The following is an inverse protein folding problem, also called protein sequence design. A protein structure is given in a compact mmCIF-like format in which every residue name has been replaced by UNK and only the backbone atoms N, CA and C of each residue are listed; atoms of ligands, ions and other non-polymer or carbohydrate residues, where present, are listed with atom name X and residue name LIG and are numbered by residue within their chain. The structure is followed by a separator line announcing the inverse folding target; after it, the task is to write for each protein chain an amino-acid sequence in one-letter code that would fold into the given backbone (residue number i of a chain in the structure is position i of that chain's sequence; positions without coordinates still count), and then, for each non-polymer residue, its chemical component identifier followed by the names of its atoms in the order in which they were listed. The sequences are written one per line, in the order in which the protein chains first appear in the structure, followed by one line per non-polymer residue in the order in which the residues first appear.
data_IF_016055944575
#
_entry.id   IF_016055944575
#
_cell.length_a   1.000
_cell.length_b   1.000
_cell.length_c   1.000
_cell.angle_alpha   90.00
_cell.angle_beta   90.00
_cell.angle_gamma   90.00
#
_symmetry.space_group_name_H-M   'P 1'
#
loop_
_entity.id
_entity.type
_entity.pdbx_description
1 polymer ?
#
# COMPACT_ATOMS: atom_id res chain seq x y z
N UNK A 1 -42.50 -52.48 16.72
CA UNK A 1 -40.80 -53.02 16.03
C UNK A 1 -40.44 -52.07 16.46
N UNK A 2 -39.25 -52.39 17.44
CA UNK A 2 -38.10 -52.55 17.55
C UNK A 2 -36.70 -51.89 16.44
N UNK A 3 -35.81 -51.21 16.27
CA UNK A 3 -34.78 -51.76 18.00
C UNK A 3 -33.55 -50.73 17.71
N UNK A 4 -33.30 -49.74 18.79
CA UNK A 4 -32.04 -49.23 19.27
C UNK A 4 -30.61 -49.84 18.09
N UNK A 5 -29.87 -48.60 18.22
CA UNK A 5 -28.30 -48.68 19.12
C UNK A 5 -27.85 -47.32 19.06
N UNK A 6 -26.99 -46.51 19.46
CA UNK A 6 -26.25 -46.72 20.85
C UNK A 6 -24.71 -47.18 20.42
N UNK A 7 -23.92 -46.07 20.26
CA UNK A 7 -22.65 -46.34 20.71
C UNK A 7 -21.85 -45.50 21.21
N UNK A 8 -21.39 -45.45 22.39
CA UNK A 8 -20.34 -44.94 23.03
C UNK A 8 -19.00 -44.38 22.86
N UNK A 9 -18.38 -43.66 23.11
CA UNK A 9 -16.92 -43.72 23.25
C UNK A 9 -16.29 -42.81 24.24
N UNK A 10 -16.43 -43.13 25.69
CA UNK A 10 -15.48 -41.94 26.80
C UNK A 10 -14.34 -42.86 26.96
N UNK A 11 -13.30 -42.07 26.69
CA UNK A 11 -11.93 -42.56 27.13
C UNK A 11 -11.49 -40.69 27.53
N UNK A 12 -11.18 -40.81 28.81
CA UNK A 12 -9.88 -39.78 29.41
C UNK A 12 -8.51 -40.74 29.65
N UNK A 13 -8.06 -39.79 30.13
CA UNK A 13 -6.38 -40.10 30.98
C UNK A 13 -5.73 -38.80 31.01
N UNK A 14 -5.83 -38.83 32.20
CA UNK A 14 -5.37 -37.47 32.87
C UNK A 14 -3.73 -38.22 33.85
N UNK A 15 -2.89 -37.14 33.40
CA UNK A 15 -1.74 -37.68 34.31
C UNK A 15 -1.30 -36.41 34.45
N UNK A 16 -1.49 -35.97 35.60
CA UNK A 16 -0.54 -34.88 36.55
C UNK A 16 0.93 -35.94 37.17
N UNK A 17 1.94 -34.62 36.75
CA UNK A 17 2.91 -35.24 37.48
C UNK A 17 3.91 -33.39 37.83
N UNK A 18 3.90 -32.90 39.31
CA UNK A 18 4.99 -32.54 40.26
C UNK A 18 6.49 -32.21 39.56
N UNK A 19 7.05 -31.33 39.89
CA UNK A 19 8.57 -30.81 40.59
C UNK A 19 8.62 -29.23 39.68
N UNK A 20 9.04 -28.47 40.14
CA UNK A 20 9.63 -28.43 41.90
C UNK A 20 11.01 -27.47 41.74
N UNK A 21 11.33 -26.27 42.16
CA UNK A 21 12.52 -25.89 42.72
C UNK A 21 13.74 -25.55 40.94
N UNK A 22 14.17 -24.63 41.07
CA UNK A 22 15.08 -23.63 42.03
C UNK A 22 15.66 -22.64 41.38
N UNK A 23 14.98 -21.60 41.76
CA UNK A 23 15.82 -19.97 41.67
C UNK A 23 17.37 -20.14 42.07
N UNK A 24 18.14 -19.74 41.38
CA UNK A 24 19.52 -19.18 41.72
C UNK A 24 20.12 -18.03 41.56
N UNK A 25 20.28 -16.96 42.74
CA UNK A 25 20.54 -15.73 42.41
C UNK A 25 22.31 -15.99 42.01
N UNK A 26 22.93 -14.91 41.34
CA UNK A 26 24.21 -13.91 41.33
C UNK A 26 25.52 -14.30 41.61
N UNK A 27 26.16 -13.93 40.75
CA UNK A 27 27.43 -13.10 41.14
C UNK A 27 28.06 -12.44 40.19
N UNK A 28 28.24 -11.45 40.23
CA UNK A 28 29.17 -9.89 39.37
C UNK A 28 30.32 -10.32 39.70
N UNK A 29 31.50 -9.84 38.98
CA UNK A 29 32.59 -8.98 39.13
C UNK A 29 33.75 -9.51 38.13
N UNK A 30 34.87 -9.02 37.55
CA UNK A 30 35.11 -7.65 37.34
C UNK A 30 36.12 -7.10 36.22
N UNK A 31 35.75 -6.35 35.53
CA UNK A 31 36.98 -6.00 34.59
C UNK A 31 38.27 -5.97 34.80
N UNK A 32 38.95 -5.62 33.13
CA UNK A 32 40.00 -4.83 32.97
C UNK A 32 40.05 -4.47 31.50
N UNK A 33 40.19 -3.03 31.62
CA UNK A 33 40.46 -2.27 30.17
C UNK A 33 41.54 -2.21 30.39
N UNK A 34 42.32 -2.10 29.15
CA UNK A 34 43.64 -1.63 29.11
C UNK A 34 43.54 -0.76 27.62
N UNK A 35 44.08 0.49 28.00
CA UNK A 35 44.32 2.09 27.09
C UNK A 35 45.87 1.95 26.66
N UNK A 36 46.18 1.60 25.67
CA UNK A 36 47.66 2.42 25.40
C UNK A 36 47.16 3.44 24.05
N UNK A 37 47.71 4.56 24.41
CA UNK A 37 47.85 5.72 23.42
C UNK A 37 48.74 5.88 23.18
N UNK A 38 49.42 6.55 22.04
CA UNK A 38 50.74 7.24 21.26
C UNK A 38 50.75 6.77 19.90
N UNK A 39 51.11 7.55 18.85
CA UNK A 39 51.13 9.25 18.54
C UNK A 39 51.88 8.90 17.23
N UNK A 40 51.31 9.99 16.08
CA UNK A 40 52.01 10.57 15.14
C UNK A 40 53.54 10.36 14.81
N UNK A 41 53.84 10.59 13.38
CA UNK A 41 53.83 11.47 12.49
C UNK A 41 54.56 10.30 10.87
N UNK A 42 53.83 11.08 9.88
CA UNK A 42 54.10 10.96 8.65
C UNK A 42 55.13 10.18 7.72
N UNK A 43 54.74 9.86 6.33
CA UNK A 43 55.35 9.99 5.37
C UNK A 43 54.70 10.19 4.42
N UNK A 44 54.29 10.93 3.23
CA UNK A 44 53.63 11.07 1.88
C UNK A 44 54.54 9.45 1.21
N UNK A 45 53.34 9.39 0.29
CA UNK A 45 53.31 8.66 -1.38
C UNK A 45 51.86 8.98 -1.41
N UNK A 46 51.70 9.86 -2.78
CA UNK A 46 50.75 9.25 -3.45
C UNK A 46 50.84 8.13 -4.31
N UNK A 47 49.50 7.78 -4.29
CA UNK A 47 49.52 6.64 -5.68
C UNK A 47 47.50 6.44 -5.70
N UNK A 48 47.37 6.82 -6.83
CA UNK A 48 45.79 6.90 -7.57
C UNK A 48 45.82 4.83 -7.91
N UNK A 49 45.03 3.95 -7.19
CA UNK A 49 44.88 3.22 -7.62
C UNK A 49 43.33 2.48 -7.47
N UNK A 50 42.20 2.63 -8.12
CA UNK A 50 40.97 2.45 -7.67
C UNK A 50 40.32 1.06 -6.92
N UNK A 51 39.41 1.42 -6.28
CA UNK A 51 38.80 0.13 -5.55
C UNK A 51 37.25 1.10 -5.10
N UNK A 52 36.21 1.01 -6.29
CA UNK A 52 35.02 0.24 -5.96
C UNK A 52 34.48 0.98 -4.71
N UNK A 53 33.52 2.08 -5.02
CA UNK A 53 32.45 2.44 -4.49
C UNK A 53 31.56 1.55 -4.85
N UNK A 54 31.35 0.96 -3.77
CA UNK A 54 30.12 -0.28 -3.60
C UNK A 54 28.56 0.61 -3.52
N UNK A 55 27.99 0.43 -5.25
CA UNK A 55 27.13 0.76 -4.99
C UNK A 55 25.80 0.23 -4.39
N UNK A 56 25.94 0.57 -3.00
CA UNK A 56 24.58 0.34 -2.38
C UNK A 56 23.11 0.54 -3.51
N UNK A 57 22.41 -0.26 -3.50
CA UNK A 57 21.08 -0.32 -4.41
C UNK A 57 20.39 0.52 -4.20
N UNK A 58 20.23 1.83 -4.21
CA UNK A 58 19.31 2.64 -4.30
C UNK A 58 18.22 2.00 -5.19
N UNK A 59 17.20 1.72 -5.01
CA UNK A 59 16.11 1.12 -5.35
C UNK A 59 15.72 2.59 -6.43
N UNK A 60 15.09 1.86 -7.92
CA UNK A 60 14.66 2.70 -8.85
C UNK A 60 13.68 4.26 -8.42
N UNK A 61 14.30 4.96 -8.79
CA UNK A 61 13.53 6.25 -8.23
C UNK A 61 12.12 5.87 -8.91
N UNK A 62 10.79 6.20 -8.27
CA UNK A 62 9.45 6.09 -8.83
C UNK A 62 9.20 6.96 -10.42
N UNK A 63 10.08 8.56 -10.39
CA UNK A 63 10.11 9.01 -11.21
C UNK A 63 10.26 8.55 -13.02
N UNK A 64 10.93 7.25 -12.61
CA UNK A 64 11.31 6.62 -14.26
C UNK A 64 9.93 5.74 -14.67
N UNK A 65 8.71 5.77 -13.79
CA UNK A 65 7.63 4.88 -13.99
C UNK A 65 6.77 5.96 -14.85
N UNK A 66 6.88 6.94 -14.14
CA UNK A 66 5.85 8.39 -15.02
C UNK A 66 6.14 8.61 -16.31
N UNK A 67 7.26 8.70 -16.40
CA UNK A 67 8.15 8.61 -18.23
C UNK A 67 7.64 7.07 -19.09
N UNK A 68 7.30 6.10 -18.44
CA UNK A 68 6.98 4.93 -19.33
C UNK A 68 5.29 5.32 -19.63
N UNK A 69 4.50 5.93 -19.10
CA UNK A 69 3.64 5.76 -19.46
C UNK A 69 3.08 6.88 -20.88
N UNK A 70 3.57 7.15 -21.11
CA UNK A 70 3.97 7.83 -22.47
C UNK A 70 3.69 7.11 -23.47
N UNK A 71 4.85 6.34 -23.42
CA UNK A 71 5.02 5.33 -24.46
C UNK A 71 3.48 4.27 -24.61
N UNK A 72 2.66 4.12 -23.81
CA UNK A 72 1.42 3.55 -23.49
C UNK A 72 0.03 4.48 -24.35
N UNK A 73 0.75 5.37 -24.73
CA UNK A 73 -0.49 5.83 -24.97
C UNK A 73 -0.68 5.61 -26.54
N UNK A 74 -1.85 5.53 -27.36
CA UNK A 74 -1.68 5.50 -28.87
C UNK A 74 -1.56 6.55 -29.47
N UNK A 75 -0.92 6.27 -30.72
CA UNK A 75 -0.75 7.69 -31.43
C UNK A 75 -1.85 8.84 -31.69
N UNK A 76 -1.22 10.11 -31.48
CA UNK A 76 -1.66 11.28 -31.35
C UNK A 76 -2.80 11.42 -30.12
N UNK A 77 -2.71 10.22 -28.95
CA UNK A 77 -2.85 10.79 -27.17
C UNK A 77 -1.85 10.62 -26.68
N UNK A 78 -1.64 12.09 -25.68
CA UNK A 78 -1.33 12.26 -24.65
C UNK A 78 -2.00 12.05 -23.51
N UNK A 79 -1.27 12.69 -22.15
CA UNK A 79 -2.17 13.25 -21.02
C UNK A 79 -2.54 14.73 -21.57
N UNK A 80 -2.19 15.54 -21.91
CA UNK A 80 -2.05 16.47 -22.39
C UNK A 80 -3.90 16.57 -23.07
N UNK A 81 -3.24 15.84 -24.20
CA UNK A 81 -4.85 15.53 -25.39
C UNK A 81 -6.04 15.09 -24.69
N UNK A 82 -5.80 14.11 -23.42
CA UNK A 82 -6.89 13.72 -22.21
C UNK A 82 -7.87 14.62 -21.47
N UNK A 83 -6.71 15.25 -20.80
CA UNK A 83 -6.29 16.53 -20.35
C UNK A 83 -7.24 17.67 -20.27
N UNK A 84 -7.44 18.21 -21.64
CA UNK A 84 -8.10 18.96 -22.35
C UNK A 84 -9.82 18.47 -23.03
N UNK A 85 -9.94 17.35 -22.43
CA UNK A 85 -10.98 17.01 -22.66
C UNK A 85 -12.05 16.99 -21.24
N UNK A 86 -13.40 17.54 -21.28
CA UNK A 86 -13.59 17.94 -19.85
C UNK A 86 -14.24 16.87 -19.27
N UNK A 87 -13.77 16.51 -17.72
CA UNK A 87 -14.80 15.66 -17.54
C UNK A 87 -16.35 15.16 -17.50
N UNK A 88 -16.55 13.98 -17.57
CA UNK A 88 -17.49 13.69 -18.37
C UNK A 88 -17.76 13.16 -19.78
N UNK A 89 -16.82 13.89 -20.33
CA UNK A 89 -16.75 13.32 -21.97
C UNK A 89 -15.25 12.86 -22.24
N UNK A 90 -14.18 12.57 -21.35
CA UNK A 90 -12.91 11.73 -21.78
C UNK A 90 -13.85 10.42 -22.25
N UNK A 91 -12.35 10.01 -23.39
CA UNK A 91 -12.78 9.18 -23.69
C UNK A 91 -12.76 7.59 -22.78
N UNK A 92 -13.06 6.19 -23.24
CA UNK A 92 -12.52 5.46 -22.66
C UNK A 92 -11.11 4.99 -22.76
N UNK A 93 -10.48 4.21 -21.79
CA UNK A 93 -9.10 4.39 -21.50
C UNK A 93 -8.68 3.43 -22.76
N UNK A 94 -9.44 2.16 -23.07
CA UNK A 94 -9.06 1.38 -24.31
C UNK A 94 -8.58 2.24 -25.67
N UNK A 95 -9.52 3.62 -25.64
CA UNK A 95 -9.16 3.78 -27.13
C UNK A 95 -8.38 4.87 -27.20
N UNK A 96 -7.49 5.28 -25.95
CA UNK A 96 -6.23 6.12 -25.76
C UNK A 96 -5.17 5.27 -25.37
N UNK A 97 -5.10 3.99 -24.36
CA UNK A 97 -4.10 3.08 -23.98
C UNK A 97 -3.94 1.99 -24.73
N UNK A 98 -2.68 1.71 -24.87
CA UNK A 98 -2.61 0.09 -25.47
C UNK A 98 -2.93 -1.18 -24.53
N UNK A 99 -3.89 -1.88 -25.66
CA UNK A 99 -4.27 -3.22 -24.43
C UNK A 99 -3.17 -3.90 -23.51
N UNK A 100 -1.83 -3.58 -24.15
CA UNK A 100 -0.98 -4.35 -23.23
C UNK A 100 -0.39 -3.62 -22.01
N UNK A 101 -0.94 -2.26 -21.66
CA UNK A 101 -0.34 -1.36 -20.98
C UNK A 101 -1.68 -1.92 -19.61
N UNK A 102 -3.11 -1.67 -20.41
CA UNK A 102 -3.89 -1.74 -19.26
C UNK A 102 -3.92 -3.30 -18.81
N UNK A 103 -3.09 -4.23 -19.43
CA UNK A 103 -3.45 -5.63 -18.83
C UNK A 103 -2.43 -5.70 -17.57
N UNK A 104 -1.52 -5.50 -18.43
CA UNK A 104 -0.06 -5.29 -17.36
C UNK A 104 -0.37 -4.22 -16.16
N UNK A 105 -0.95 -3.01 -16.19
CA UNK A 105 -1.48 -2.82 -15.00
C UNK A 105 -2.17 -3.18 -14.08
N UNK A 106 -3.49 -4.10 -14.44
CA UNK A 106 -4.58 -4.44 -13.76
C UNK A 106 -4.03 -5.79 -13.12
N UNK A 107 -3.09 -6.36 -13.77
CA UNK A 107 -2.54 -7.32 -13.21
C UNK A 107 -1.69 -7.65 -11.40
N UNK A 108 -1.31 -6.39 -11.32
CA UNK A 108 -0.74 -6.06 -10.81
C UNK A 108 -1.26 -6.14 -9.22
N UNK A 109 -2.70 -5.67 -9.50
CA UNK A 109 -3.73 -5.66 -8.31
C UNK A 109 -4.15 -6.95 -8.15
N UNK A 110 -3.77 -8.05 -8.73
CA UNK A 110 -4.13 -9.77 -8.42
C UNK A 110 -4.02 -9.91 -6.95
N UNK A 111 -2.90 -9.34 -6.63
CA UNK A 111 -2.10 -9.21 -4.56
C UNK A 111 -3.51 -8.91 -3.84
N UNK A 112 -4.67 -7.86 -4.13
CA UNK A 112 -5.40 -7.25 -3.50
C UNK A 112 -5.02 -6.11 -3.92
N UNK A 113 -5.89 -5.05 -3.78
CA UNK A 113 -6.03 -3.58 -3.54
C UNK A 113 -6.52 -2.89 -2.58
N UNK A 114 -6.09 -1.41 -2.07
CA UNK A 114 -6.64 -1.01 -0.36
C UNK A 114 -6.62 0.66 -1.07
N UNK A 115 -7.54 1.40 -0.08
CA UNK A 115 -8.07 2.38 -0.52
C UNK A 115 -8.19 2.81 1.17
N UNK A 116 -8.38 4.60 1.49
CA UNK A 116 -8.55 5.20 2.54
C UNK A 116 -9.64 5.68 2.45
N UNK A 117 -10.03 5.83 3.42
CA UNK A 117 -11.35 6.45 3.38
C UNK A 117 -11.59 7.44 5.13
N UNK A 118 -12.73 8.06 5.29
CA UNK A 118 -12.56 8.56 6.51
C UNK A 118 -13.06 7.66 7.09
N UNK A 119 -13.34 8.05 9.10
CA UNK A 119 -14.16 7.13 9.55
C UNK A 119 -15.77 7.71 9.08
N UNK A 120 -16.32 9.09 9.11
CA UNK A 120 -17.15 9.48 8.59
C UNK A 120 -18.09 8.62 7.44
N UNK A 121 -17.43 8.96 6.33
CA UNK A 121 -17.54 7.77 5.38
C UNK A 121 -18.05 6.48 5.36
N UNK A 122 -17.19 5.61 6.44
CA UNK A 122 -17.39 4.54 6.52
C UNK A 122 -19.04 4.10 7.41
N UNK A 123 -18.96 5.23 8.32
CA UNK A 123 -20.24 4.97 9.07
C UNK A 123 -21.45 5.47 8.38
N UNK A 124 -21.22 6.37 7.27
CA UNK A 124 -22.71 6.84 6.89
C UNK A 124 -23.41 5.80 6.48
N UNK A 125 -22.98 4.40 5.75
CA UNK A 125 -23.88 3.52 5.80
C UNK A 125 -23.48 2.30 6.46
N UNK A 126 -23.00 2.34 7.68
CA UNK A 126 -22.53 0.87 8.73
C UNK A 126 -21.85 0.00 7.78
N UNK A 127 -20.77 0.92 6.61
CA UNK A 127 -20.01 0.09 5.80
C UNK A 127 -20.44 -1.07 4.75
N UNK A 128 -21.39 -0.88 4.34
CA UNK A 128 -22.55 -1.60 3.81
C UNK A 128 -22.47 -1.25 2.27
N UNK A 129 -21.55 -0.03 1.49
CA UNK A 129 -21.52 0.21 0.40
C UNK A 129 -20.44 1.34 0.54
N UNK A 130 -19.04 1.29 0.60
CA UNK A 130 -18.24 2.15 0.24
C UNK A 130 -17.75 2.36 -1.20
N UNK A 131 -18.09 3.69 -1.35
CA UNK A 131 -17.54 4.49 -2.81
C UNK A 131 -18.35 5.95 -2.82
N UNK A 132 -18.50 6.34 -4.28
CA UNK A 132 -19.08 7.45 -4.56
C UNK A 132 -20.29 7.09 -5.14
N UNK A 133 -21.45 7.95 -5.60
CA UNK A 133 -22.47 8.10 -6.09
C UNK A 133 -22.83 7.33 -7.46
N UNK A 134 -21.79 7.49 -8.39
CA UNK A 134 -21.87 6.81 -9.07
C UNK A 134 -20.67 5.50 -9.41
N UNK A 135 -21.23 4.78 -8.76
CA UNK A 135 -20.51 3.40 -8.02
C UNK A 135 -19.03 3.59 -8.25
N UNK A 136 -18.42 4.33 -7.99
CA UNK A 136 -17.01 4.32 -8.07
C UNK A 136 -16.09 4.20 -7.31
N UNK A 137 -15.24 3.30 -7.08
CA UNK A 137 -14.44 3.91 -5.38
C UNK A 137 -12.48 3.77 -5.96
N UNK A 138 -12.08 4.76 -6.20
CA UNK A 138 -10.83 4.55 -6.40
C UNK A 138 -9.57 3.44 -5.19
N UNK A 139 -8.83 2.81 -5.92
CA UNK A 139 -7.84 1.90 -5.24
C UNK A 139 -6.29 2.21 -5.62
N UNK A 140 -5.40 2.02 -4.76
CA UNK A 140 -4.07 1.49 -4.91
C UNK A 140 -3.91 -0.06 -4.78
N UNK A 141 -3.09 -0.20 -5.50
CA UNK A 141 -2.28 -1.85 -5.50
C UNK A 141 -2.09 -2.15 -3.49
N UNK A 142 -2.52 -3.03 -2.37
CA UNK A 142 -2.19 -3.07 -1.51
C UNK A 142 -0.53 -2.89 -1.09
N UNK A 143 -0.24 -3.55 -1.93
CA UNK A 143 1.40 -3.39 -1.23
C UNK A 143 1.91 -2.03 -1.04
N UNK A 144 1.88 -1.15 -2.51
CA UNK A 144 1.91 0.14 -2.70
C UNK A 144 1.40 1.09 -1.61
N UNK A 145 0.22 0.74 -0.90
CA UNK A 145 -0.39 1.23 0.17
C UNK A 145 0.51 1.14 1.72
N UNK A 146 1.17 -0.55 1.79
CA UNK A 146 1.77 -0.61 3.05
C UNK A 146 2.79 0.38 3.07
N UNK A 147 3.24 0.25 1.38
CA UNK A 147 4.50 1.28 1.53
C UNK A 147 4.38 3.07 1.31
N UNK A 148 3.46 3.42 1.06
CA UNK A 148 2.77 4.91 1.74
C UNK A 148 3.14 5.06 3.33
N UNK A 149 2.24 3.92 3.79
CA UNK A 149 1.71 4.39 5.12
C UNK A 149 3.10 3.82 5.81
N UNK A 150 3.88 2.99 5.30
CA UNK A 150 5.10 2.98 5.92
C UNK A 150 6.59 3.83 5.98
N UNK A 151 6.25 4.77 4.82
CA UNK A 151 7.16 5.53 4.80
C UNK A 151 6.97 6.69 5.15
N UNK A 152 5.79 7.02 5.17
CA UNK A 152 4.76 8.38 5.94
C UNK A 152 4.93 8.37 7.41
N UNK A 153 5.14 7.42 8.20
CA UNK A 153 5.48 7.56 9.73
C UNK A 153 4.47 8.19 10.32
N UNK A 154 3.12 7.58 9.80
CA UNK A 154 1.94 8.39 10.75
C UNK A 154 1.84 9.94 9.82
N UNK A 155 2.89 10.22 9.31
CA UNK A 155 2.54 12.03 9.27
C UNK A 155 1.76 11.73 7.48
N UNK A 156 0.16 12.83 8.54
CA UNK A 156 -1.11 13.10 7.66
C UNK A 156 -0.56 13.92 6.39
N UNK A 157 -0.02 14.59 6.15
CA UNK A 157 0.41 15.65 4.93
C UNK A 157 0.87 14.54 3.95
N UNK A 158 2.02 13.52 4.44
CA UNK A 158 2.70 12.96 3.29
C UNK A 158 1.80 11.95 2.69
N UNK A 159 1.00 11.23 3.73
CA UNK A 159 -0.15 10.19 3.27
C UNK A 159 -1.04 10.98 2.31
N UNK A 160 -1.50 12.59 2.44
CA UNK A 160 -2.26 12.89 1.30
C UNK A 160 -1.89 12.94 0.45
N UNK A 161 -0.61 14.11 0.36
CA UNK A 161 0.37 13.51 -1.02
C UNK A 161 1.03 12.59 -1.75
N UNK A 162 0.90 11.59 -0.96
CA UNK A 162 1.43 10.49 -1.95
C UNK A 162 0.08 9.82 -2.35
N UNK A 163 -0.84 9.82 -1.96
CA UNK A 163 -2.39 9.51 -2.28
C UNK A 163 -2.88 10.54 -3.85
N UNK A 164 -2.12 11.73 -3.68
CA UNK A 164 -2.87 12.65 -4.33
C UNK A 164 -4.23 13.23 -3.91
N UNK A 165 -3.90 13.16 -2.72
CA UNK A 165 -5.34 14.09 -2.16
C UNK A 165 -4.48 15.26 -1.78
N UNK A 166 -5.95 16.45 -1.74
CA UNK A 166 -5.41 17.71 -1.83
C UNK A 166 -5.21 17.61 -0.17
N UNK A 167 -3.89 18.21 0.23
CA UNK A 167 -3.45 18.87 1.33
C UNK A 167 -4.64 19.62 2.57
N UNK A 168 -4.98 18.74 3.73
CA UNK A 168 -5.91 19.09 4.74
C UNK A 168 -6.85 18.78 4.34
N UNK A 169 -6.92 17.34 3.58
CA UNK A 169 -8.35 17.36 2.93
C UNK A 169 -8.91 16.62 4.34
N UNK A 170 -8.37 15.73 5.13
CA UNK A 170 -8.06 14.43 6.36
C UNK A 170 -8.18 15.31 7.62
N UNK A 171 -7.61 17.00 7.42
CA UNK A 171 -7.29 17.33 8.83
C UNK A 171 -8.43 16.78 9.63
N UNK A 172 -7.61 16.24 10.89
CA UNK A 172 -8.81 16.32 12.16
C UNK A 172 -9.75 15.30 12.27
N UNK A 173 -9.29 14.22 10.92
CA UNK A 173 -10.11 13.26 11.03
C UNK A 173 -9.56 11.93 11.23
N UNK A 174 -10.30 10.81 11.10
CA UNK A 174 -9.94 9.22 11.94
C UNK A 174 -9.87 8.93 10.75
N UNK A 175 -9.17 8.10 9.80
CA UNK A 175 -9.02 7.47 8.74
C UNK A 175 -8.88 5.94 9.23
N UNK A 176 -9.63 5.17 7.95
CA UNK A 176 -9.85 3.67 7.88
C UNK A 176 -9.31 3.33 6.30
N UNK A 177 -8.20 2.67 6.35
CA UNK A 177 -7.91 1.68 5.48
C UNK A 177 -8.68 0.15 5.20
N UNK A 178 -9.15 0.52 3.87
CA UNK A 178 -9.98 -0.72 3.49
C UNK A 178 -9.29 -1.50 2.86
N UNK A 179 -8.59 -2.95 2.88
CA UNK A 179 -8.03 -3.74 1.79
C UNK A 179 -9.25 -4.77 1.51
N UNK A 180 -8.76 -5.19 -0.15
CA UNK A 180 -9.60 -5.79 -0.88
C UNK A 180 -8.98 -6.81 -1.30
N UNK A 181 -9.36 -8.06 -1.09
CA UNK A 181 -8.46 -9.31 -1.83
C UNK A 181 -8.54 -9.62 -3.00
N UNK A 182 -10.01 -9.61 -3.72
CA UNK A 182 -10.33 -10.20 -4.62
C UNK A 182 -10.86 -8.69 -5.59
N UNK A 183 -10.31 -7.76 -5.95
CA UNK A 183 -10.34 -6.30 -6.66
C UNK A 183 -11.40 -6.72 -7.88
N UNK A 184 -10.53 -7.82 -8.58
CA UNK A 184 -11.34 -8.23 -9.73
C UNK A 184 -12.96 -8.28 -10.07
N UNK A 185 -13.93 -9.19 -8.68
CA UNK A 185 -14.84 -9.47 -8.52
C UNK A 185 -15.69 -8.05 -8.36
N UNK A 186 -15.00 -6.79 -8.17
CA UNK A 186 -15.59 -5.71 -7.66
C UNK A 186 -15.61 -4.58 -9.24
N UNK A 187 -15.26 -5.22 -10.80
CA UNK A 187 -15.27 -4.97 -11.91
C UNK A 187 -13.72 -3.90 -11.72
N UNK A 188 -12.50 -4.02 -11.16
CA UNK A 188 -11.60 -3.22 -11.55
C UNK A 188 -10.90 -2.84 -12.75
N UNK A 189 -11.08 -1.70 -13.13
CA UNK A 189 -10.40 -1.34 -14.19
C UNK A 189 -9.67 0.17 -14.23
N UNK A 190 -9.22 0.48 -15.39
CA UNK A 190 -8.58 2.02 -15.68
C UNK A 190 -9.40 3.39 -15.47
N UNK A 191 -9.01 3.80 -14.63
CA UNK A 191 -9.76 4.95 -14.29
C UNK A 191 -10.03 6.03 -15.86
N UNK A 192 -11.10 6.01 -16.21
CA UNK A 192 -11.23 7.65 -17.09
C UNK A 192 -10.96 8.60 -16.33
N UNK A 193 -11.08 8.52 -15.69
CA UNK A 193 -11.17 10.44 -15.33
C UNK A 193 -12.36 10.96 -15.63
N UNK A 194 -13.52 10.33 -15.55
CA UNK A 194 -14.84 10.55 -15.76
C UNK A 194 -15.73 10.19 -14.16
N UNK A 195 -14.68 9.54 -13.27
CA UNK A 195 -15.42 8.98 -11.89
C UNK A 195 -15.87 10.38 -11.20
N UNK A 196 -16.56 10.21 -10.64
CA UNK A 196 -16.71 11.55 -9.15
C UNK A 196 -16.20 11.72 -8.47
N UNK A 197 -15.09 10.73 -7.97
CA UNK A 197 -13.50 10.65 -7.47
C UNK A 197 -12.57 11.92 -7.83
N UNK A 198 -12.55 12.07 -8.98
CA UNK A 198 -11.43 12.47 -9.79
C UNK A 198 -11.54 13.90 -9.48
N UNK A 199 -10.14 14.09 -8.90
CA UNK A 199 -9.75 16.06 -8.73
C UNK A 199 -8.82 16.76 -9.70
N UNK A 200 -8.73 17.75 -9.33
CA UNK A 200 -7.46 18.46 -10.27
C UNK A 200 -6.03 17.75 -10.33
N UNK A 201 -5.50 16.83 -9.50
CA UNK A 201 -4.41 15.62 -9.52
C UNK A 201 -4.67 14.52 -10.02
N UNK A 202 -5.83 14.24 -10.73
CA UNK A 202 -5.94 13.04 -11.86
C UNK A 202 -4.89 13.10 -13.08
N UNK A 203 -4.26 11.94 -13.02
CA UNK A 203 -3.40 11.68 -14.86
C UNK A 203 -4.07 10.82 -15.15
N UNK A 204 -4.46 10.52 -16.12
CA UNK A 204 -4.59 9.37 -17.39
C UNK A 204 -3.34 8.47 -17.40
N UNK A 205 -4.16 7.24 -17.53
CA UNK A 205 -2.80 6.17 -17.42
C UNK A 205 -2.66 5.24 -16.17
N UNK A 206 -3.53 5.74 -14.95
CA UNK A 206 -3.77 4.78 -14.09
C UNK A 206 -2.53 5.18 -13.23
N UNK A 207 -2.15 6.20 -12.93
CA UNK A 207 -1.22 6.41 -11.77
C UNK A 207 -1.09 7.82 -10.88
N UNK A 208 -1.05 7.87 -9.80
CA UNK A 208 -1.00 9.13 -9.13
C UNK A 208 0.31 10.19 -9.50
N UNK A 209 0.41 11.08 -9.53
CA UNK A 209 1.11 12.01 -9.26
C UNK A 209 2.93 12.06 -8.93
N UNK A 210 2.70 10.49 -7.86
CA UNK A 210 3.78 10.22 -7.20
C UNK A 210 4.36 8.78 -7.96
N UNK A 211 3.91 8.09 -8.84
CA UNK A 211 3.93 6.75 -9.89
C UNK A 211 3.25 5.97 -8.93
N UNK A 212 2.68 5.66 -7.63
CA UNK A 212 1.85 5.02 -7.33
C UNK A 212 0.90 4.27 -8.25
N UNK A 213 0.47 2.76 -8.34
CA UNK A 213 -0.46 2.67 -9.34
C UNK A 213 -1.92 3.08 -9.01
N UNK A 214 -2.64 3.74 -9.42
CA UNK A 214 -4.56 3.65 -9.47
C UNK A 214 -5.11 2.74 -10.33
N UNK A 215 -6.33 2.12 -9.86
CA UNK A 215 -7.07 1.93 -10.52
C UNK A 215 -8.53 1.87 -9.88
N UNK A 216 -9.60 1.78 -10.71
CA UNK A 216 -11.18 2.17 -9.96
C UNK A 216 -11.63 0.66 -9.74
N UNK A 217 -12.66 0.29 -8.68
CA UNK A 217 -13.16 -0.37 -8.52
C UNK A 217 -15.09 0.03 -8.52
N UNK A 218 -15.88 -0.72 -8.54
CA UNK A 218 -17.48 -0.69 -8.48
C UNK A 218 -17.19 -0.37 -7.02
N UNK A 219 -18.23 0.15 -6.50
CA UNK A 219 -18.32 -0.04 -4.86
C UNK A 219 -18.00 -1.18 -3.65
N UNK A 220 -17.61 -0.97 -2.71
CA UNK A 220 -17.20 -2.15 -2.20
C UNK A 220 -18.60 -2.71 -0.99
N UNK A 221 -19.13 -3.87 -1.15
CA UNK A 221 -19.98 -4.03 -0.62
C UNK A 221 -19.18 -4.89 0.89
N UNK A 222 -20.07 -4.49 2.00
CA UNK A 222 -19.97 -4.96 3.62
C UNK A 222 -19.64 -6.77 3.37
N UNK A 223 -18.44 -6.71 4.07
CA UNK A 223 -17.76 -8.47 3.78
C UNK A 223 -17.01 -8.74 2.47
N UNK A 224 -16.74 -7.87 1.86
CA UNK A 224 -15.71 -7.91 0.65
C UNK A 224 -14.38 -7.33 0.92
N UNK A 225 -14.53 -6.81 2.13
CA UNK A 225 -13.17 -6.27 2.62
C UNK A 225 -13.01 -6.18 3.97
N UNK A 226 -11.25 -6.23 4.55
CA UNK A 226 -11.22 -5.95 6.14
C UNK A 226 -11.07 -4.12 6.32
N UNK A 227 -11.20 -3.92 7.29
CA UNK A 227 -10.98 -2.26 7.73
C UNK A 227 -10.48 -2.23 9.03
N UNK A 228 -8.98 -1.25 8.62
CA UNK A 228 -8.20 -1.53 9.49
C UNK A 228 -8.18 0.31 9.98
N UNK A 229 -8.20 1.19 11.40
CA UNK A 229 -7.73 2.04 11.96
C UNK A 229 -6.22 2.53 11.22
N UNK A 230 -6.04 3.90 11.13
CA UNK A 230 -4.63 4.08 10.45
C UNK A 230 -4.16 5.02 11.68
N UNK A 231 -3.30 4.59 12.73
CA UNK A 231 -2.99 5.76 13.87
C UNK A 231 -1.81 7.11 12.62
N UNK A 232 -2.06 7.70 13.25
CA UNK A 232 -1.69 9.18 12.53
C UNK A 232 -1.07 9.89 13.42
N UNK A 233 0.10 10.29 13.51
CA UNK A 233 0.64 11.08 14.62
C UNK A 233 0.51 12.82 14.28
N UNK A 234 -0.38 13.00 15.53
CA UNK A 234 -1.24 14.54 15.52
C UNK A 234 0.43 15.39 15.55
#
# INVERSE_FOLDING_TARGET
MASKRLFCSVFGILFLSFGGGQLVFALDTPINDTSRHLSVSDSLISNDFGMKIEKQNVGPSHAGNTCLVEKYFRNGASRQTILSISKGSRPDPATYLKRRCIRRHLKDFKAGASCIITKEAFDRHDGDSLGKADNSQFVMTKSEMDSVLIKSHGNLIRIENELGIPVNTWKNKILIRIDILKPKRLRLRMPSGNEAGVNELWLPGGYLPTGYKEAVVDRIPKGSYTATVIEILQ
#
